data_IF_407627136453
#
_entry.id   IF_407627136453
#
_cell.length_a   1.000
_cell.length_b   1.000
_cell.length_c   1.000
_cell.angle_alpha   90.00
_cell.angle_beta   90.00
_cell.angle_gamma   90.00
#
_symmetry.space_group_name_H-M   'P 1'
#
loop_
_entity.id
_entity.type
_entity.pdbx_description
1 polymer ?
#
# COMPACT_ATOMS: atom_id res chain seq x y z
N UNK A 1 21.45 -3.89 -2.87
CA UNK A 1 20.04 -2.97 -2.14
C UNK A 1 20.52 -3.33 -1.02
N UNK A 2 19.94 -2.47 -0.18
CA UNK A 2 20.31 -2.19 1.43
C UNK A 2 19.85 -3.50 2.27
N UNK A 3 20.24 -4.27 2.63
CA UNK A 3 20.14 -5.58 3.11
C UNK A 3 19.12 -4.87 4.58
N UNK A 4 19.53 -4.19 4.88
CA UNK A 4 18.67 -3.21 6.28
C UNK A 4 17.55 -3.07 5.80
N UNK A 5 17.25 -2.74 4.68
CA UNK A 5 15.56 -2.00 4.53
C UNK A 5 14.90 -3.28 4.90
N UNK A 6 15.32 -4.48 4.06
CA UNK A 6 14.29 -5.89 4.33
C UNK A 6 14.10 -6.37 5.98
N UNK A 7 15.48 -6.03 6.68
CA UNK A 7 15.27 -6.90 8.07
C UNK A 7 14.70 -5.94 8.97
N UNK A 8 14.75 -4.55 8.15
CA UNK A 8 13.64 -3.50 9.13
C UNK A 8 12.06 -3.62 9.03
N UNK A 9 11.74 -4.04 7.62
CA UNK A 9 10.55 -4.86 7.68
C UNK A 9 9.91 -6.19 7.88
N UNK A 10 10.78 -6.96 7.31
CA UNK A 10 10.59 -8.48 8.35
C UNK A 10 10.64 -8.63 10.09
N UNK A 11 11.66 -7.58 10.42
CA UNK A 11 11.37 -7.12 11.98
C UNK A 11 10.25 -6.62 12.74
N UNK A 12 9.85 -6.08 11.99
CA UNK A 12 8.30 -5.19 12.34
C UNK A 12 6.81 -6.25 11.93
N UNK A 13 7.61 -6.36 10.77
CA UNK A 13 6.10 -7.83 10.33
C UNK A 13 5.75 -8.70 11.63
N UNK A 14 7.20 -9.53 12.05
CA UNK A 14 7.42 -10.04 13.16
C UNK A 14 6.78 -10.18 14.50
N UNK A 15 7.27 -8.47 14.86
CA UNK A 15 7.02 -8.23 16.11
C UNK A 15 5.87 -7.47 16.22
N UNK A 16 5.01 -6.99 15.16
CA UNK A 16 3.58 -6.68 14.91
C UNK A 16 2.71 -8.16 15.00
N UNK A 17 3.49 -8.83 14.22
CA UNK A 17 2.66 -10.19 14.99
C UNK A 17 2.45 -10.61 15.70
N UNK A 18 3.74 -11.01 16.80
CA UNK A 18 3.86 -10.84 18.27
C UNK A 18 2.69 -10.61 19.06
N UNK A 19 3.00 -8.59 19.07
CA UNK A 19 2.27 -8.35 19.61
C UNK A 19 0.22 -8.23 19.48
N UNK A 20 0.13 -8.34 18.39
CA UNK A 20 -0.72 -8.59 17.74
C UNK A 20 -1.73 -10.09 18.38
N UNK A 21 -0.89 -11.00 18.46
CA UNK A 21 -1.30 -12.33 18.86
C UNK A 21 -1.13 -12.53 20.52
N UNK A 22 -0.28 -12.27 21.37
CA UNK A 22 -0.01 -12.07 22.59
C UNK A 22 -0.94 -10.67 23.24
N UNK A 23 -1.56 -9.81 22.41
CA UNK A 23 -2.74 -9.25 22.55
C UNK A 23 -3.77 -9.60 23.02
N UNK A 24 -4.06 -10.58 21.76
CA UNK A 24 -5.87 -11.61 21.75
C UNK A 24 -5.50 -12.39 22.51
N UNK A 25 -4.70 -13.21 22.74
CA UNK A 25 -4.27 -14.69 23.61
C UNK A 25 -4.54 -13.85 24.88
N UNK A 26 -3.82 -12.99 25.46
CA UNK A 26 -4.07 -12.19 26.61
C UNK A 26 -5.61 -11.73 27.32
N UNK A 27 -6.25 -11.31 25.86
CA UNK A 27 -7.42 -10.93 25.92
C UNK A 27 -8.40 -11.54 26.61
N UNK A 28 -8.42 -13.21 25.39
CA UNK A 28 -9.33 -13.82 25.32
C UNK A 28 -9.23 -14.52 26.61
N UNK A 29 -7.64 -14.73 27.58
CA UNK A 29 -7.62 -15.68 28.27
C UNK A 29 -8.47 -14.87 29.40
N UNK A 30 -8.57 -13.15 29.82
CA UNK A 30 -9.15 -12.63 30.51
C UNK A 30 -11.08 -12.28 30.71
N UNK A 31 -11.31 -12.44 28.75
CA UNK A 31 -12.32 -12.48 28.60
C UNK A 31 -13.36 -13.82 29.15
N UNK A 32 -12.53 -14.71 29.11
CA UNK A 32 -13.31 -16.17 29.23
C UNK A 32 -12.91 -16.55 30.52
N UNK A 33 -12.19 -16.29 31.70
CA UNK A 33 -11.53 -16.84 33.14
C UNK A 33 -12.51 -15.83 33.83
N UNK A 34 -13.59 -16.09 34.67
CA UNK A 34 -14.38 -15.81 35.61
C UNK A 34 -14.15 -15.24 36.70
N UNK A 35 -12.90 -15.51 37.21
CA UNK A 35 -11.73 -14.77 38.38
C UNK A 35 -11.74 -13.63 38.12
N UNK A 36 -11.79 -12.88 36.88
CA UNK A 36 -11.63 -11.03 36.85
C UNK A 36 -13.27 -10.70 36.37
N UNK A 37 -12.46 -9.47 36.87
CA UNK A 37 -14.19 -8.81 37.14
C UNK A 37 -14.54 -8.55 35.87
N UNK A 38 -15.98 -8.15 36.01
CA UNK A 38 -16.95 -8.06 34.71
C UNK A 38 -16.55 -6.73 34.17
N UNK A 39 -16.07 -5.65 34.74
CA UNK A 39 -15.83 -4.53 33.86
C UNK A 39 -14.80 -4.67 33.22
N UNK A 40 -13.29 -5.28 33.97
CA UNK A 40 -12.11 -6.16 33.15
C UNK A 40 -12.79 -6.74 31.44
N UNK A 41 -13.39 -7.22 31.81
CA UNK A 41 -14.06 -8.49 30.95
C UNK A 41 -14.32 -7.37 29.51
N UNK A 42 -15.70 -6.92 29.82
CA UNK A 42 -15.96 -5.93 29.00
C UNK A 42 -14.90 -4.49 28.19
N UNK A 43 -14.01 -4.15 29.18
CA UNK A 43 -12.50 -3.57 28.70
C UNK A 43 -12.24 -4.20 27.58
N UNK A 44 -11.93 -5.52 27.63
CA UNK A 44 -10.76 -6.76 26.62
C UNK A 44 -11.77 -6.80 25.58
N UNK A 45 -12.92 -6.52 25.75
CA UNK A 45 -13.57 -6.42 24.41
C UNK A 45 -13.48 -5.71 23.12
N UNK A 46 -13.24 -4.73 23.73
CA UNK A 46 -12.53 -3.12 23.18
C UNK A 46 -11.02 -3.51 22.47
N UNK A 47 -10.65 -4.50 23.14
CA UNK A 47 -8.81 -4.54 23.04
C UNK A 47 -9.35 -5.63 21.83
N UNK A 48 -10.36 -6.87 21.89
CA UNK A 48 -10.20 -7.48 21.22
C UNK A 48 -10.11 -7.15 19.56
N UNK A 49 -11.14 -6.28 19.59
CA UNK A 49 -11.60 -5.03 18.31
C UNK A 49 -10.84 -4.48 17.87
N UNK A 50 -10.28 -3.65 18.47
CA UNK A 50 -9.13 -2.72 18.20
C UNK A 50 -8.05 -3.55 17.62
N UNK A 51 -7.20 -4.70 17.78
CA UNK A 51 -6.47 -5.41 17.42
C UNK A 51 -7.01 -6.45 15.86
N UNK A 52 -8.15 -6.66 16.21
CA UNK A 52 -8.68 -6.98 14.59
C UNK A 52 -8.81 -6.08 13.74
N UNK A 53 -9.14 -4.89 14.22
CA UNK A 53 -9.13 -3.63 13.06
C UNK A 53 -7.98 -3.42 12.91
N UNK A 54 -6.71 -3.67 13.59
CA UNK A 54 -5.69 -3.04 13.00
C UNK A 54 -4.72 -4.03 12.00
N UNK A 55 -4.94 -5.50 12.22
CA UNK A 55 -4.60 -6.40 12.19
C UNK A 55 -5.23 -6.61 10.30
N UNK A 56 -6.82 -6.08 10.38
CA UNK A 56 -7.29 -6.02 9.22
C UNK A 56 -6.34 -5.22 7.78
N UNK A 57 -5.51 -4.07 8.44
CA UNK A 57 -5.02 -3.23 7.95
C UNK A 57 -3.79 -3.86 7.44
N UNK A 58 -3.64 -3.90 6.38
CA UNK A 58 -2.10 -4.12 5.55
C UNK A 58 -0.92 -3.42 6.01
N UNK A 59 -1.32 -2.14 6.08
CA UNK A 59 0.24 -1.12 6.83
C UNK A 59 0.40 -1.40 7.64
N UNK A 60 -0.39 -1.80 8.68
CA UNK A 60 0.24 -2.86 10.35
C UNK A 60 1.60 -3.71 9.79
N UNK A 61 1.42 -4.87 8.94
CA UNK A 61 2.61 -5.55 8.66
C UNK A 61 3.26 -4.72 7.76
N UNK A 62 3.33 -3.66 6.64
CA UNK A 62 3.68 -3.79 5.51
C UNK A 62 3.68 -1.71 5.48
N UNK A 63 4.60 -1.08 6.42
CA UNK A 63 4.22 0.28 6.71
C UNK A 63 4.64 0.94 5.67
N UNK A 64 5.61 0.56 4.34
CA UNK A 64 5.96 1.09 3.35
C UNK A 64 4.29 1.40 2.43
N UNK A 65 3.52 0.59 2.84
CA UNK A 65 2.11 0.98 2.12
C UNK A 65 0.93 1.78 2.50
N UNK A 66 1.56 2.30 3.81
CA UNK A 66 1.02 3.31 4.91
C UNK A 66 1.07 4.82 4.19
N UNK A 67 0.77 5.59 4.89
CA UNK A 67 0.79 7.14 5.09
C UNK A 67 2.32 7.04 4.87
N UNK A 68 2.84 8.43 4.12
CA UNK A 68 4.49 8.68 4.06
C UNK A 68 4.42 9.71 3.76
N UNK A 69 5.48 10.63 4.44
CA UNK A 69 6.48 11.81 4.33
C UNK A 69 7.00 12.34 2.67
N UNK A 70 6.36 12.86 1.95
CA UNK A 70 7.41 13.28 0.69
C UNK A 70 6.95 14.70 0.58
N UNK A 71 8.06 15.71 1.34
CA UNK A 71 7.58 16.82 0.41
C UNK A 71 7.43 17.35 -1.01
N UNK A 72 6.24 17.79 -1.19
CA UNK A 72 5.54 17.83 -2.50
C UNK A 72 6.19 18.83 -3.82
N UNK A 73 7.21 19.72 -2.99
CA UNK A 73 7.72 20.17 -4.12
C UNK A 73 8.79 19.66 -4.77
N UNK A 74 9.07 18.23 -4.17
CA UNK A 74 9.85 17.04 -4.55
C UNK A 74 9.47 16.77 -5.71
N UNK A 75 8.19 16.61 -5.90
CA UNK A 75 7.35 15.80 -7.19
C UNK A 75 7.36 16.84 -8.07
N UNK A 76 7.79 15.83 -9.14
CA UNK A 76 7.77 16.47 -10.43
C UNK A 76 6.05 17.06 -10.88
N UNK A 77 6.29 18.00 -11.79
CA UNK A 77 4.73 17.96 -12.36
C UNK A 77 4.40 17.10 -13.07
N UNK A 78 2.89 17.24 -13.51
CA UNK A 78 2.38 16.41 -14.54
C UNK A 78 3.71 15.69 -15.82
N UNK A 79 3.80 13.80 -15.68
CA UNK A 79 4.88 12.80 -16.58
C UNK A 79 3.96 12.28 -17.08
N UNK A 80 4.34 12.08 -17.84
CA UNK A 80 3.73 10.47 -18.95
C UNK A 80 4.60 9.20 -19.17
N UNK A 81 4.77 8.03 -18.77
CA UNK A 81 6.05 7.16 -19.61
C UNK A 81 6.53 7.27 -20.45
N UNK A 82 7.34 7.19 -21.06
CA UNK A 82 7.48 7.19 -22.62
C UNK A 82 6.81 5.65 -23.46
N UNK A 83 5.83 5.36 -24.00
CA UNK A 83 5.77 4.43 -24.52
C UNK A 83 4.30 3.62 -23.89
N UNK A 84 3.44 5.08 -23.41
CA UNK A 84 2.50 4.28 -22.76
C UNK A 84 1.52 4.75 -23.68
N UNK A 85 0.66 3.36 -23.26
CA UNK A 85 -0.46 2.96 -24.74
C UNK A 85 -1.78 2.59 -24.33
N UNK A 86 -2.43 2.42 -22.86
CA UNK A 86 -3.34 2.26 -22.23
C UNK A 86 -2.93 3.71 -20.91
N UNK A 87 -4.90 4.05 -21.09
CA UNK A 87 -5.48 5.43 -19.97
C UNK A 87 -6.65 4.77 -19.17
N UNK A 88 -6.24 5.46 -17.91
CA UNK A 88 -7.41 4.87 -16.96
C UNK A 88 -7.47 5.96 -16.12
N UNK A 89 -9.20 6.16 -16.23
CA UNK A 89 -9.30 7.07 -15.20
C UNK A 89 -9.79 6.68 -13.81
N UNK A 90 -8.96 7.70 -12.70
CA UNK A 90 -9.75 7.16 -11.32
C UNK A 90 -10.13 8.23 -11.07
N UNK A 91 -11.40 8.37 -10.78
CA UNK A 91 -12.64 8.97 -9.50
C UNK A 91 -11.90 9.57 -8.39
N UNK A 92 -12.11 10.44 -8.11
CA UNK A 92 -11.30 11.20 -7.23
C UNK A 92 -12.21 12.33 -6.43
N UNK A 93 -13.71 12.20 -6.44
CA UNK A 93 -14.24 13.05 -5.87
C UNK A 93 -14.32 13.26 -4.61
N UNK A 94 -14.00 14.28 -4.16
CA UNK A 94 -13.71 15.38 -3.14
C UNK A 94 -12.13 15.49 -3.18
N UNK A 95 -11.37 15.50 -3.79
CA UNK A 95 -10.52 16.01 -3.67
C UNK A 95 -10.30 17.54 -4.63
N UNK A 96 -9.48 18.45 -4.45
CA UNK A 96 -9.54 19.53 -5.41
C UNK A 96 -8.46 19.21 -6.43
N UNK A 97 -8.88 20.14 -7.72
CA UNK A 97 -8.44 20.27 -8.86
C UNK A 97 -6.95 20.93 -8.94
N UNK A 98 -6.38 20.32 -9.66
CA UNK A 98 -5.17 20.39 -9.20
C UNK A 98 -4.09 19.46 -8.35
N UNK A 99 -4.91 18.94 -7.53
CA UNK A 99 -3.85 17.95 -6.71
C UNK A 99 -3.15 16.79 -7.35
N UNK A 100 -2.00 16.31 -6.60
CA UNK A 100 -1.64 15.61 -7.34
C UNK A 100 -1.17 13.92 -7.44
N UNK A 101 -1.12 13.13 -8.46
CA UNK A 101 -1.78 11.91 -8.46
C UNK A 101 -0.14 10.81 -8.78
N UNK A 102 0.60 10.22 -7.77
CA UNK A 102 2.16 9.69 -8.64
C UNK A 102 1.08 8.59 -8.46
N UNK A 103 1.70 7.75 -10.39
CA UNK A 103 1.21 6.20 -10.24
C UNK A 103 2.64 5.63 -10.67
N UNK A 104 2.39 4.49 -10.10
CA UNK A 104 3.47 3.58 -10.83
C UNK A 104 2.74 1.79 -11.14
N UNK A 105 3.44 1.34 -12.64
CA UNK A 105 3.40 0.25 -12.71
C UNK A 105 4.07 -1.32 -12.64
N UNK A 106 4.21 -2.30 -13.31
CA UNK A 106 5.45 -2.91 -13.43
C UNK A 106 5.80 -2.68 -14.95
N UNK A 107 7.34 -3.25 -14.95
CA UNK A 107 7.88 -3.12 -16.10
C UNK A 107 6.59 -4.15 -17.34
N UNK A 108 6.95 -3.94 -18.61
CA UNK A 108 6.61 -5.26 -19.82
C UNK A 108 8.13 -5.54 -20.26
N UNK A 109 8.14 -7.23 -19.65
CA UNK A 109 9.29 -7.69 -20.43
C UNK A 109 8.90 -9.14 -21.42
N UNK A 110 7.47 -9.51 -21.28
CA UNK A 110 6.71 -10.32 -22.20
C UNK A 110 6.72 -11.66 -21.57
N UNK A 111 6.78 -11.81 -20.04
CA UNK A 111 6.79 -12.71 -19.09
C UNK A 111 6.86 -12.97 -17.83
N UNK A 112 5.93 -13.71 -17.59
CA UNK A 112 5.87 -13.47 -15.27
C UNK A 112 6.91 -13.03 -15.04
N UNK A 113 7.26 -11.94 -14.22
CA UNK A 113 8.53 -11.69 -13.39
C UNK A 113 8.79 -12.25 -11.86
N UNK A 114 9.57 -12.76 -11.27
CA UNK A 114 9.79 -13.71 -10.44
C UNK A 114 9.80 -12.90 -8.96
N UNK A 115 9.96 -11.81 -8.82
CA UNK A 115 10.03 -11.01 -7.94
C UNK A 115 9.55 -8.97 -8.71
N UNK A 116 9.49 -8.81 -7.40
CA UNK A 116 8.81 -7.48 -7.44
C UNK A 116 9.33 -6.45 -7.55
N UNK A 117 10.99 -6.42 -7.49
CA UNK A 117 11.93 -5.34 -7.62
C UNK A 117 12.42 -5.39 -9.15
N UNK A 118 12.34 -6.52 -9.63
CA UNK A 118 12.59 -6.65 -11.23
C UNK A 118 11.39 -6.05 -12.08
N UNK A 119 10.53 -6.42 -11.46
CA UNK A 119 8.96 -6.00 -12.05
C UNK A 119 8.74 -4.13 -12.04
N UNK A 120 9.61 -3.85 -10.93
CA UNK A 120 9.58 -2.13 -11.06
C UNK A 120 10.66 -1.55 -11.20
N UNK A 121 11.66 -2.13 -11.93
CA UNK A 121 13.26 -1.91 -11.50
C UNK A 121 13.51 -0.49 -13.09
N UNK A 122 13.96 0.00 -12.51
CA UNK A 122 14.32 1.65 -13.06
C UNK A 122 13.45 2.53 -13.54
N UNK A 123 12.02 2.35 -12.77
CA UNK A 123 10.98 3.13 -12.69
C UNK A 123 10.24 3.80 -14.04
N UNK A 124 10.33 2.68 -15.27
CA UNK A 124 10.21 3.02 -16.62
C UNK A 124 8.87 3.20 -16.79
N UNK A 125 8.09 2.43 -16.06
CA UNK A 125 6.47 2.33 -16.28
C UNK A 125 5.90 3.43 -14.87
N UNK A 126 6.08 4.63 -14.70
CA UNK A 126 5.80 5.68 -13.86
C UNK A 126 5.64 7.07 -14.39
N UNK A 127 4.21 7.90 -13.95
CA UNK A 127 3.96 9.01 -14.33
C UNK A 127 3.79 9.64 -12.94
N UNK A 128 2.96 11.52 -13.03
CA UNK A 128 2.29 11.69 -12.19
C UNK A 128 0.87 12.80 -12.91
N UNK A 129 -0.05 12.67 -12.49
CA UNK A 129 -1.31 13.35 -13.20
C UNK A 129 -1.96 13.99 -12.00
N UNK A 130 -2.53 15.25 -12.89
CA UNK A 130 -3.42 16.25 -12.09
C UNK A 130 -4.37 16.14 -12.20
N UNK A 131 -5.43 15.98 -10.34
CA UNK A 131 -7.31 16.27 -10.93
C UNK A 131 -7.40 17.32 -11.49
N UNK A 132 -8.38 16.74 -12.62
CA UNK A 132 -9.49 18.00 -13.11
C UNK A 132 -10.75 17.38 -13.42
N UNK A 133 -11.44 18.42 -12.43
CA UNK A 133 -12.66 17.79 -12.48
C UNK A 133 -13.24 16.31 -11.59
N UNK A 134 -12.64 16.29 -10.70
CA UNK A 134 -12.68 15.48 -10.23
C UNK A 134 -11.72 14.00 -10.17
N UNK A 135 -11.50 14.09 -11.07
CA UNK A 135 -10.25 12.89 -12.01
C UNK A 135 -9.30 12.74 -12.50
N UNK A 136 -8.41 11.67 -12.31
CA UNK A 136 -7.37 12.02 -12.86
C UNK A 136 -7.17 11.06 -13.71
N UNK A 137 -6.22 10.76 -15.16
CA UNK A 137 -5.68 10.47 -15.85
C UNK A 137 -4.87 9.63 -15.62
N UNK A 138 -4.48 7.90 -15.78
CA UNK A 138 -3.47 7.15 -15.32
C UNK A 138 -3.04 6.74 -16.63
N UNK A 139 -1.85 7.21 -17.40
CA UNK A 139 -1.22 6.98 -18.43
C UNK A 139 -0.47 5.89 -18.37
N UNK A 140 -0.16 4.46 -19.08
CA UNK A 140 1.07 3.80 -18.79
C UNK A 140 1.00 2.82 -19.77
N UNK A 141 1.99 1.94 -19.62
CA UNK A 141 2.06 0.80 -21.22
C UNK A 141 1.59 -0.47 -20.01
N UNK A 142 1.22 -0.89 -20.59
CA UNK A 142 0.29 -2.86 -20.47
C UNK A 142 1.76 -3.36 -19.16
N UNK A 143 1.25 -3.02 -17.87
CA UNK A 143 2.23 -4.11 -17.18
C UNK A 143 2.25 -5.22 -17.59
N UNK A 144 3.14 -6.66 -16.99
CA UNK A 144 3.94 -7.74 -16.59
C UNK A 144 3.12 -8.21 -15.73
N UNK A 145 2.46 -9.29 -15.06
CA UNK A 145 2.04 -10.37 -14.04
C UNK A 145 3.58 -10.00 -13.08
N UNK A 146 3.59 -10.61 -11.71
CA UNK A 146 4.81 -10.99 -10.96
C UNK A 146 4.47 -11.29 -9.97
N UNK A 147 5.69 -12.14 -9.33
CA UNK A 147 5.19 -12.78 -8.07
C UNK A 147 5.79 -11.85 -6.85
N UNK A 148 5.17 -12.17 -5.81
CA UNK A 148 5.45 -11.45 -4.63
C UNK A 148 6.67 -12.19 -4.02
N UNK A 149 7.86 -12.82 -4.62
CA UNK A 149 8.65 -13.10 -4.01
C UNK A 149 8.79 -14.49 -3.20
N UNK A 150 9.51 -14.96 -3.01
CA UNK A 150 10.04 -16.43 -2.41
C UNK A 150 9.35 -16.72 -1.39
N UNK A 151 8.58 -15.50 -0.16
CA UNK A 151 8.15 -16.68 0.66
C UNK A 151 6.72 -16.19 0.83
N UNK A 152 5.92 -15.83 -0.26
CA UNK A 152 4.06 -16.01 -0.25
C UNK A 152 3.82 -16.21 -2.13
N UNK A 153 4.88 -16.61 -3.03
CA UNK A 153 4.64 -17.01 -4.18
C UNK A 153 3.61 -16.70 -4.81
N UNK A 154 2.73 -15.35 -4.56
CA UNK A 154 1.65 -15.31 -5.20
C UNK A 154 1.95 -14.53 -6.21
N UNK A 155 0.71 -14.95 -7.45
CA UNK A 155 0.73 -14.35 -8.77
C UNK A 155 -0.03 -13.56 -8.53
N UNK A 156 0.45 -12.32 -8.59
CA UNK A 156 0.01 -10.65 -9.27
C UNK A 156 -0.62 -10.79 -10.22
N UNK A 157 -1.73 -10.61 -10.49
CA UNK A 157 -2.18 -9.88 -11.61
C UNK A 157 -2.12 -8.76 -12.10
N UNK A 158 -1.94 -8.43 -13.59
CA UNK A 158 -1.62 -6.90 -13.85
C UNK A 158 -2.69 -5.95 -13.21
N UNK A 159 -1.48 -5.02 -12.73
CA UNK A 159 -2.17 -3.76 -11.64
C UNK A 159 -1.26 -2.74 -11.96
N UNK A 160 -1.43 -1.34 -11.37
CA UNK A 160 -0.93 0.00 -11.04
C UNK A 160 -1.25 -0.04 -9.74
N UNK A 161 -0.44 1.06 -9.17
CA UNK A 161 -0.52 1.83 -7.72
C UNK A 161 -0.08 2.97 -8.04
N UNK A 162 -1.00 3.79 -7.18
CA UNK A 162 -0.92 5.07 -6.77
C UNK A 162 -0.91 5.53 -6.00
N UNK A 163 -0.69 6.81 -5.23
CA UNK A 163 -0.95 7.31 -4.13
C UNK A 163 -1.08 9.08 -4.58
N UNK A 164 -2.13 9.67 -3.60
CA UNK A 164 -2.78 11.21 -3.54
C UNK A 164 -1.40 12.19 -2.99
N UNK A 165 -0.99 13.35 -4.12
CA UNK A 165 -0.28 14.01 -2.89
C UNK A 165 -1.29 15.05 -2.30
N UNK A 166 -1.09 14.82 -0.66
CA UNK A 166 -1.77 15.93 0.14
C UNK A 166 -0.34 17.26 -0.01
N UNK A 167 -0.69 18.01 -0.78
CA UNK A 167 0.46 19.20 -0.92
C UNK A 167 0.72 19.95 0.15
N UNK A 168 -0.56 20.48 0.69
CA UNK A 168 -0.35 21.05 2.43
C UNK A 168 -0.05 20.85 3.23
N UNK A 169 0.60 19.77 3.90
CA UNK A 169 1.08 18.65 4.79
C UNK A 169 1.86 17.66 4.09
N UNK A 170 2.21 17.83 2.39
CA UNK A 170 3.58 17.25 2.43
C UNK A 170 3.48 15.74 2.54
N UNK A 171 2.35 14.75 2.82
CA UNK A 171 1.90 13.57 3.04
C UNK A 171 2.06 13.09 1.69
N UNK A 172 1.68 11.72 1.07
CA UNK A 172 1.18 11.04 0.50
C UNK A 172 0.26 9.92 1.52
N UNK A 173 -0.71 9.62 0.64
CA UNK A 173 -1.95 8.82 0.72
C UNK A 173 -1.30 7.17 0.91
N UNK A 174 -2.01 6.43 1.39
CA UNK A 174 -1.83 4.75 1.32
C UNK A 174 -1.47 4.68 -0.10
N UNK A 175 -1.00 3.39 -0.14
CA UNK A 175 -1.07 2.90 -1.68
C UNK A 175 -2.27 2.35 -1.96
N UNK A 176 -2.59 2.55 -2.99
CA UNK A 176 -4.18 2.36 -3.99
C UNK A 176 -3.64 1.89 -4.88
N UNK A 177 -4.44 0.63 -5.25
CA UNK A 177 -4.26 -0.83 -6.81
C UNK A 177 -5.42 -0.68 -7.65
N UNK A 178 -5.00 -0.83 -8.90
CA UNK A 178 -6.05 -0.64 -9.64
C UNK A 178 -5.59 -2.13 -10.47
N UNK A 179 -6.43 -2.92 -10.80
CA UNK A 179 -5.99 -4.16 -10.98
C UNK A 179 -6.49 -3.41 -12.82
N UNK A 180 -5.87 -3.74 -14.17
CA UNK A 180 -5.84 -3.44 -15.43
C UNK A 180 -6.17 -4.61 -16.36
N UNK A 181 -6.89 -4.50 -17.12
CA UNK A 181 -7.32 -5.55 -18.17
C UNK A 181 -6.61 -5.37 -19.73
N UNK A 182 -5.34 -5.95 -19.99
CA UNK A 182 -4.29 -5.97 -20.78
C UNK A 182 -3.82 -7.51 -20.66
#
# INVERSE_FOLDING_TARGET
MNTVFFNDIYIHMATMTLLLSYSIISSLYILLNDDYSFILRIFVIFVIASVVLLAMKKETFLPFLGLTVLPSPLIADEKIPKGANLSYTIDLDGYPDGTLVVYWAANKTGSNIEDPFEAYKNFNNVGVSKIKSGKAEVRIFCPDRYKTGKMFNQLLERHFHYRIVFKDIGFLSPVMTVKVDC
#
